data_IF_711304641779
#
_entry.id   IF_711304641779
#
_cell.length_a   1.000
_cell.length_b   1.000
_cell.length_c   1.000
_cell.angle_alpha   90.00
_cell.angle_beta   90.00
_cell.angle_gamma   90.00
#
_symmetry.space_group_name_H-M   'P 1'
#
loop_
_entity.id
_entity.type
_entity.pdbx_description
1 polymer ?
#
# COMPACT_ATOMS: atom_id res chain seq x y z
N UNK A 1 -0.93 21.36 9.63
CA UNK A 1 0.03 21.48 9.00
C UNK A 1 0.63 21.72 8.20
N UNK A 2 0.53 23.11 7.97
CA UNK A 2 1.88 24.09 6.97
C UNK A 2 2.45 24.74 7.89
N UNK A 3 2.32 25.28 9.29
CA UNK A 3 2.98 25.76 10.54
C UNK A 3 3.86 24.89 11.35
N UNK A 4 3.72 23.69 10.95
CA UNK A 4 5.00 22.67 11.69
C UNK A 4 6.20 22.90 11.10
N UNK A 5 7.62 23.02 11.81
CA UNK A 5 8.33 23.28 11.87
C UNK A 5 9.37 21.80 10.89
N UNK A 6 10.15 21.96 10.66
CA UNK A 6 11.29 20.55 9.94
C UNK A 6 10.94 19.52 11.40
N UNK A 7 11.29 19.76 12.20
CA UNK A 7 11.60 18.93 13.28
C UNK A 7 10.68 18.62 14.15
N UNK A 8 9.36 19.13 14.16
CA UNK A 8 7.69 18.88 14.48
C UNK A 8 7.10 17.65 13.52
N UNK A 9 7.66 17.78 12.45
CA UNK A 9 7.08 17.11 11.46
C UNK A 9 6.92 15.12 11.83
N UNK A 10 7.95 14.86 12.37
CA UNK A 10 8.37 13.63 12.92
C UNK A 10 7.63 13.26 13.93
N UNK A 11 7.72 14.18 15.04
CA UNK A 11 7.21 13.85 16.04
C UNK A 11 5.27 13.81 16.37
N UNK A 12 4.99 14.63 15.11
CA UNK A 12 3.89 14.92 14.87
C UNK A 12 3.14 13.45 14.24
N UNK A 13 3.64 13.07 13.34
CA UNK A 13 3.47 11.62 12.66
C UNK A 13 3.50 10.61 13.82
N UNK A 14 4.10 10.73 14.73
CA UNK A 14 4.65 9.59 15.38
C UNK A 14 3.20 9.54 16.60
N UNK A 15 3.19 10.82 17.11
CA UNK A 15 1.80 10.85 17.49
C UNK A 15 0.42 10.39 16.94
N UNK A 16 0.26 10.97 16.22
CA UNK A 16 -0.88 10.57 14.85
C UNK A 16 -1.29 8.84 14.37
N UNK A 17 0.07 8.66 14.44
CA UNK A 17 0.16 7.10 14.03
C UNK A 17 0.02 6.58 15.26
N UNK A 18 0.67 6.48 16.55
CA UNK A 18 1.04 5.65 17.57
C UNK A 18 -0.73 5.76 18.63
N UNK A 19 -1.34 6.96 18.56
CA UNK A 19 -2.43 7.53 19.28
C UNK A 19 -3.59 7.92 18.47
N UNK A 20 -3.58 8.35 16.98
CA UNK A 20 -4.78 8.84 16.61
C UNK A 20 -4.89 7.39 15.87
N UNK A 21 -4.06 6.88 15.04
CA UNK A 21 -4.69 5.66 14.57
C UNK A 21 -5.03 4.30 14.89
N UNK A 22 -4.78 4.57 16.13
CA UNK A 22 -4.67 3.40 16.99
C UNK A 22 -5.83 3.86 17.79
N UNK A 23 -6.94 4.80 18.00
CA UNK A 23 -7.62 5.04 18.70
C UNK A 23 -8.97 3.97 18.64
N UNK A 24 -10.18 3.71 19.12
CA UNK A 24 -10.85 2.70 19.19
C UNK A 24 -12.13 3.71 18.76
N UNK A 25 -12.33 4.29 18.68
CA UNK A 25 -13.36 5.20 17.98
C UNK A 25 -12.90 5.61 16.53
N UNK A 26 -13.61 5.06 14.92
CA UNK A 26 -13.41 4.89 13.74
C UNK A 26 -13.09 6.24 13.11
N UNK A 27 -14.30 7.41 14.14
CA UNK A 27 -14.35 8.99 13.48
C UNK A 27 -13.27 9.83 13.74
N UNK A 28 -12.36 9.06 15.07
CA UNK A 28 -10.94 9.60 15.27
C UNK A 28 -10.15 8.92 14.42
N UNK A 29 -9.75 7.62 14.06
CA UNK A 29 -8.90 6.96 13.21
C UNK A 29 -9.16 8.33 11.80
N UNK A 30 -10.34 7.72 11.36
CA UNK A 30 -10.89 8.89 10.03
C UNK A 30 -9.81 10.18 10.03
N UNK A 31 -10.55 11.17 11.05
CA UNK A 31 -9.96 11.95 11.28
C UNK A 31 -8.61 12.18 11.02
N UNK A 32 -7.97 11.03 12.05
CA UNK A 32 -6.84 11.27 12.02
C UNK A 32 -5.39 11.40 10.73
N UNK A 33 -6.18 9.83 10.48
CA UNK A 33 -5.83 9.41 8.91
C UNK A 33 -5.80 11.21 7.89
N UNK A 34 -6.51 11.81 8.18
CA UNK A 34 -7.47 13.10 7.44
C UNK A 34 -5.76 14.24 7.68
N UNK A 35 -5.52 14.43 9.11
CA UNK A 35 -4.14 15.36 9.38
C UNK A 35 -3.14 14.72 8.94
N UNK A 36 -2.69 13.45 8.79
CA UNK A 36 -1.73 12.65 8.40
C UNK A 36 -1.41 12.98 6.54
N UNK A 37 -2.65 13.08 6.50
CA UNK A 37 -2.94 13.39 4.87
C UNK A 37 -2.63 14.65 4.83
N UNK A 38 -2.61 15.69 5.31
CA UNK A 38 -2.32 17.12 5.32
C UNK A 38 -0.97 17.34 5.65
N UNK A 39 -0.63 16.58 6.56
CA UNK A 39 0.87 16.83 6.93
C UNK A 39 1.98 16.41 5.83
N UNK A 40 1.54 15.01 5.67
CA UNK A 40 2.52 14.82 4.17
C UNK A 40 2.14 15.89 3.00
N UNK A 41 0.92 16.03 2.56
CA UNK A 41 0.68 17.09 1.39
C UNK A 41 1.55 17.66 1.71
N UNK A 42 1.87 19.12 3.08
CA UNK A 42 2.46 19.75 3.46
C UNK A 42 3.92 19.60 3.46
N UNK A 43 4.31 18.32 3.53
CA UNK A 43 6.10 18.60 4.30
C UNK A 43 6.95 17.26 3.34
N UNK A 44 6.03 16.24 2.67
CA UNK A 44 6.01 15.30 1.55
C UNK A 44 7.20 15.50 0.54
N UNK A 45 7.04 16.60 0.33
CA UNK A 45 7.98 16.79 -1.10
C UNK A 45 9.75 17.72 -0.62
N UNK A 46 9.31 17.92 0.74
CA UNK A 46 10.49 18.67 1.19
C UNK A 46 11.68 17.75 2.10
N UNK A 47 12.14 18.46 2.73
CA UNK A 47 13.12 17.73 3.60
C UNK A 47 12.75 17.24 4.61
N UNK A 48 11.73 17.21 5.09
CA UNK A 48 10.95 16.08 5.88
C UNK A 48 10.33 14.84 5.54
N UNK A 49 10.29 14.96 3.89
CA UNK A 49 9.77 13.57 3.24
C UNK A 49 10.68 12.42 3.65
N UNK A 50 12.11 13.04 3.10
CA UNK A 50 13.39 11.97 3.74
C UNK A 50 13.22 10.96 4.76
N UNK A 51 12.61 11.21 6.06
CA UNK A 51 12.61 11.00 7.16
C UNK A 51 11.00 10.15 7.31
N UNK A 52 9.97 10.70 6.80
CA UNK A 52 8.66 9.52 6.19
C UNK A 52 8.48 8.18 6.02
N UNK A 53 9.59 8.17 5.04
CA UNK A 53 9.02 6.61 4.64
C UNK A 53 9.76 5.83 5.95
N UNK A 54 11.65 5.97 6.16
CA UNK A 54 11.33 4.27 7.07
C UNK A 54 10.68 4.56 8.62
N UNK A 55 9.83 5.95 8.74
CA UNK A 55 9.10 6.43 9.74
C UNK A 55 7.96 4.81 9.49
N UNK A 56 7.21 5.12 8.69
CA UNK A 56 5.74 4.70 7.54
C UNK A 56 6.16 2.94 7.41
N UNK A 57 7.14 2.73 6.90
CA UNK A 57 7.73 1.40 6.90
C UNK A 57 8.21 0.38 8.33
N UNK A 58 8.72 1.23 9.44
CA UNK A 58 8.67 1.22 10.71
C UNK A 58 7.32 0.25 11.01
N UNK A 59 6.21 0.79 10.90
CA UNK A 59 4.76 0.53 11.03
C UNK A 59 4.03 -0.31 9.99
N UNK A 60 4.83 -0.79 9.15
CA UNK A 60 4.28 -1.35 8.04
C UNK A 60 5.14 -3.14 8.34
N UNK A 61 6.03 -3.00 9.56
CA UNK A 61 7.08 -4.35 9.16
C UNK A 61 6.22 -5.62 9.59
N UNK A 62 5.93 -6.68 8.87
CA UNK A 62 5.35 -7.46 9.32
C UNK A 62 6.06 -8.74 9.91
N UNK A 63 7.14 -8.18 10.68
CA UNK A 63 7.81 -9.08 11.61
C UNK A 63 7.45 -8.88 12.88
N UNK A 64 6.60 -7.19 13.23
CA UNK A 64 5.76 -6.94 14.35
C UNK A 64 4.32 -7.59 14.64
N UNK A 65 3.98 -8.89 13.92
CA UNK A 65 2.74 -9.27 13.43
C UNK A 65 3.33 -10.30 14.89
N UNK A 66 4.04 -10.85 14.51
CA UNK A 66 4.79 -12.44 15.23
C UNK A 66 4.56 -12.02 17.09
N UNK A 67 3.91 -12.97 17.18
CA UNK A 67 3.28 -13.42 18.60
C UNK A 67 2.30 -12.62 19.38
N UNK A 68 1.79 -11.65 18.39
CA UNK A 68 0.33 -11.16 18.74
C UNK A 68 -0.64 -12.39 19.09
N UNK A 69 -1.38 -11.60 19.91
CA UNK A 69 -3.05 -12.35 19.87
C UNK A 69 -3.72 -11.50 18.31
N UNK A 70 -5.07 -12.32 18.55
CA UNK A 70 -6.28 -11.64 17.51
C UNK A 70 -6.28 -10.59 17.83
N UNK A 71 -6.97 -9.87 19.03
CA UNK A 71 -6.73 -8.81 19.65
C UNK A 71 -5.89 -7.72 18.80
N UNK A 72 -5.18 -7.72 18.87
CA UNK A 72 -3.34 -6.92 18.78
C UNK A 72 -3.03 -7.19 17.76
N UNK A 73 -3.14 -7.69 16.69
CA UNK A 73 -3.48 -7.68 15.28
C UNK A 73 -4.61 -7.20 14.69
N UNK A 74 -5.72 -6.97 15.25
CA UNK A 74 -7.11 -6.62 14.46
C UNK A 74 -6.68 -5.00 15.26
N UNK A 75 -5.76 -4.28 16.05
CA UNK A 75 -5.76 -3.32 16.59
C UNK A 75 -4.67 -2.71 15.46
N UNK A 76 -3.83 -3.52 15.40
CA UNK A 76 -2.18 -2.84 14.53
C UNK A 76 -3.00 -2.98 13.06
N UNK A 77 -3.84 -3.85 12.55
CA UNK A 77 -4.19 -3.93 11.13
C UNK A 77 -4.94 -2.18 11.12
N UNK A 78 -5.47 -1.79 11.86
CA UNK A 78 -6.23 -0.51 12.03
C UNK A 78 -5.04 0.77 11.99
N UNK A 79 -4.17 0.85 12.68
CA UNK A 79 -2.74 1.40 12.52
C UNK A 79 -2.18 1.35 11.05
N UNK A 80 -2.08 0.22 11.19
CA UNK A 80 -1.17 -0.38 9.05
C UNK A 80 -2.25 0.39 8.05
N UNK A 81 -3.73 0.61 8.21
CA UNK A 81 -4.57 0.72 7.13
C UNK A 81 -3.98 2.61 6.66
N UNK A 82 -4.41 3.48 7.90
CA UNK A 82 -3.78 4.66 7.93
C UNK A 82 -2.50 4.54 7.57
N UNK A 83 -1.34 3.93 7.68
CA UNK A 83 -0.11 4.07 7.54
C UNK A 83 0.17 3.94 5.88
N UNK A 84 -0.42 2.67 5.22
CA UNK A 84 -0.74 2.92 3.90
C UNK A 84 -1.60 3.77 3.54
N UNK A 85 -2.52 4.65 3.44
CA UNK A 85 -2.85 5.97 3.28
C UNK A 85 -1.84 6.85 3.34
N UNK A 86 -1.02 7.17 4.34
CA UNK A 86 0.09 8.10 4.40
C UNK A 86 1.11 7.77 3.32
N UNK A 87 1.84 6.91 3.35
CA UNK A 87 2.78 5.96 2.36
C UNK A 87 2.01 6.42 0.85
N UNK A 88 0.95 6.30 0.73
CA UNK A 88 0.30 6.48 -0.88
C UNK A 88 0.33 7.91 -1.04
N UNK A 89 -0.11 8.70 0.09
CA UNK A 89 0.47 10.05 -0.25
C UNK A 89 1.84 10.41 -0.22
N UNK A 90 2.69 10.15 0.26
CA UNK A 90 4.01 10.44 -0.01
C UNK A 90 4.69 10.33 -1.24
N UNK A 91 4.19 8.83 -1.63
CA UNK A 91 4.84 8.43 -3.13
C UNK A 91 4.35 9.99 -4.17
N UNK A 92 2.95 10.12 -3.84
CA UNK A 92 2.62 11.66 -4.57
C UNK A 92 3.51 12.49 -4.85
N UNK A 93 4.34 12.87 -3.91
CA UNK A 93 5.33 13.81 -3.86
C UNK A 93 6.62 13.42 -3.93
N UNK A 94 7.11 12.55 -4.46
CA UNK A 94 8.60 12.04 -5.00
C UNK A 94 8.39 12.98 -6.16
N UNK A 95 9.79 13.35 -6.30
CA UNK A 95 10.31 13.71 -7.61
C UNK A 95 9.82 13.08 -8.80
N UNK A 96 9.94 13.24 -10.24
CA UNK A 96 9.64 13.17 -11.26
C UNK A 96 10.45 11.32 -11.24
N UNK A 97 12.12 11.95 -11.37
CA UNK A 97 12.93 10.88 -11.88
C UNK A 97 12.95 10.20 -10.41
N UNK A 98 12.35 9.94 -9.51
CA UNK A 98 12.55 8.85 -8.42
C UNK A 98 11.70 7.73 -8.73
N UNK A 99 12.07 7.20 -9.83
CA UNK A 99 11.34 5.54 -10.70
C UNK A 99 11.71 4.61 -9.12
N UNK A 100 12.72 4.35 -8.88
CA UNK A 100 13.53 3.41 -7.98
C UNK A 100 12.65 3.42 -6.34
N UNK A 101 12.31 4.47 -5.92
CA UNK A 101 11.56 4.79 -5.08
C UNK A 101 10.40 4.86 -5.04
N UNK A 102 9.35 5.01 -6.00
CA UNK A 102 8.07 4.03 -6.47
C UNK A 102 7.84 3.02 -6.99
N UNK A 103 9.11 2.38 -7.55
CA UNK A 103 9.17 0.94 -7.04
C UNK A 103 9.12 0.29 -5.48
N UNK A 104 10.53 0.30 -4.68
CA UNK A 104 10.16 0.54 -3.59
C UNK A 104 9.13 0.23 -2.66
N UNK A 105 7.91 1.74 -2.69
CA UNK A 105 6.84 1.83 -1.97
C UNK A 105 6.28 0.48 -2.68
N UNK A 106 6.14 0.18 -3.69
CA UNK A 106 5.11 -0.43 -4.84
C UNK A 106 5.43 -1.73 -3.87
N UNK A 107 6.60 -2.44 -3.28
CA UNK A 107 6.97 -3.54 -2.64
C UNK A 107 6.71 -3.68 -1.17
N UNK A 108 6.85 -2.73 -0.75
CA UNK A 108 6.43 -2.66 0.68
C UNK A 108 4.75 -2.53 0.57
N UNK A 109 3.96 -2.07 -0.03
CA UNK A 109 2.76 -2.11 -0.24
C UNK A 109 2.17 -3.39 -0.82
N UNK A 110 3.06 -4.55 -1.41
CA UNK A 110 2.40 -5.61 -1.44
C UNK A 110 3.00 -6.51 -0.84
N UNK A 111 3.79 -6.19 0.16
CA UNK A 111 4.27 -7.14 1.39
C UNK A 111 3.23 -6.96 2.57
N UNK A 112 2.87 -5.74 2.36
CA UNK A 112 1.52 -5.28 3.59
C UNK A 112 0.28 -6.18 2.63
N UNK A 113 -0.13 -6.31 1.74
CA UNK A 113 -0.93 -7.01 0.89
C UNK A 113 -1.14 -8.54 1.38
N UNK A 114 -0.65 -8.97 1.96
CA UNK A 114 -0.17 -10.64 2.26
C UNK A 114 -0.91 -10.78 3.45
N UNK A 115 -1.21 -9.49 4.00
CA UNK A 115 -1.74 -9.56 5.41
C UNK A 115 -3.47 -10.21 5.04
N UNK A 116 -3.95 -11.00 6.44
CA UNK A 116 -5.53 -11.08 5.65
C UNK A 116 -6.47 -10.09 5.99
N UNK A 117 -6.23 -8.69 6.57
CA UNK A 117 -7.07 -7.90 6.79
C UNK A 117 -7.47 -7.17 5.03
N UNK A 118 -8.73 -7.30 5.01
CA UNK A 118 -9.65 -6.45 4.08
C UNK A 118 -9.28 -5.17 4.00
N UNK A 119 -9.54 -4.57 5.12
CA UNK A 119 -9.17 -2.86 4.82
C UNK A 119 -7.97 -2.76 4.82
N UNK A 120 -7.06 -2.94 4.88
CA UNK A 120 -5.61 -2.86 4.61
C UNK A 120 -5.35 -3.13 2.95
N UNK A 121 -5.94 -4.50 2.87
CA UNK A 121 -5.46 -4.94 0.99
C UNK A 121 -6.47 -3.77 0.56
N UNK A 122 -7.63 -3.44 0.70
CA UNK A 122 -8.00 -2.02 -0.45
C UNK A 122 -7.37 -0.67 0.14
N UNK A 123 -6.71 -0.44 1.24
CA UNK A 123 -6.04 0.77 1.08
C UNK A 123 -5.30 0.81 0.39
N UNK A 124 -3.99 -0.22 0.32
CA UNK A 124 -2.93 -0.72 -0.76
C UNK A 124 -3.87 -0.65 -1.98
N UNK A 125 -4.79 -1.17 -2.13
CA UNK A 125 -5.22 -1.27 -3.85
C UNK A 125 -5.64 0.11 -4.67
N UNK A 126 -5.94 0.74 -3.26
CA UNK A 126 -6.14 2.75 -3.64
C UNK A 126 -5.27 3.37 -3.83
N UNK A 127 -3.86 3.25 -3.42
CA UNK A 127 -2.36 3.63 -3.57
C UNK A 127 -2.01 2.96 -4.90
N UNK A 128 -2.17 2.47 -5.37
CA UNK A 128 -1.31 1.39 -6.94
C UNK A 128 -1.46 2.38 -7.88
N UNK A 129 -3.04 2.76 -7.95
CA UNK A 129 -2.84 3.42 -9.67
C UNK A 129 -2.10 4.61 -9.86
N UNK A 130 -2.04 5.33 -8.93
CA UNK A 130 -1.29 6.96 -9.17
C UNK A 130 0.32 6.42 -9.27
N UNK A 131 0.80 5.25 -8.64
CA UNK A 131 2.37 4.67 -8.25
C UNK A 131 2.37 3.61 -10.15
N UNK A 132 1.62 3.38 -10.19
CA UNK A 132 1.60 2.17 -11.37
C UNK A 132 1.50 3.10 -12.63
N UNK A 133 0.66 4.39 -12.83
CA UNK A 133 0.89 5.44 -13.86
C UNK A 133 2.35 5.91 -13.81
N UNK A 134 2.83 6.07 -12.49
CA UNK A 134 4.02 6.69 -12.53
C UNK A 134 4.98 5.91 -13.26
N UNK A 135 5.23 5.01 -12.84
CA UNK A 135 5.89 3.89 -13.41
C UNK A 135 5.86 3.10 -14.46
N UNK A 136 4.87 3.56 -15.38
CA UNK A 136 4.07 2.93 -16.53
C UNK A 136 4.98 2.83 -17.80
N UNK A 137 6.30 3.71 -17.86
CA UNK A 137 7.42 3.83 -18.72
C UNK A 137 8.24 2.92 -18.25
N UNK A 138 8.23 2.73 -17.31
CA UNK A 138 9.33 1.33 -17.31
C UNK A 138 8.54 -0.39 -17.43
N UNK A 139 8.60 -0.37 -18.85
CA UNK A 139 7.69 -1.55 -19.08
C UNK A 139 8.49 -3.17 -18.76
N UNK A 140 9.76 -3.50 -17.78
CA UNK A 140 9.86 -4.28 -17.80
C UNK A 140 9.84 -4.79 -16.22
N UNK A 141 9.86 -3.22 -15.44
CA UNK A 141 9.05 -3.45 -14.32
C UNK A 141 7.42 -3.74 -14.04
N UNK A 142 6.82 -3.19 -14.52
CA UNK A 142 5.33 -3.17 -14.79
C UNK A 142 5.06 -4.89 -15.38
N UNK A 143 5.60 -5.22 -16.12
CA UNK A 143 5.45 -6.49 -16.72
C UNK A 143 5.98 -7.37 -15.60
N UNK A 144 6.72 -7.51 -15.03
CA UNK A 144 6.85 -8.18 -14.29
C UNK A 144 6.09 -8.36 -12.80
N UNK A 145 6.18 -6.86 -12.53
CA UNK A 145 4.89 -6.96 -11.36
C UNK A 145 3.06 -7.48 -11.71
N UNK A 146 2.76 -7.40 -12.78
CA UNK A 146 1.10 -7.96 -13.61
C UNK A 146 1.66 -9.25 -13.74
N UNK A 147 2.76 -9.93 -13.50
CA UNK A 147 3.04 -11.62 -13.73
C UNK A 147 2.79 -11.88 -11.94
N UNK A 148 3.74 -11.73 -11.79
CA UNK A 148 3.70 -11.76 -10.31
C UNK A 148 2.25 -11.58 -9.31
N UNK A 149 2.17 -10.90 -9.93
CA UNK A 149 0.32 -10.04 -8.78
C UNK A 149 -0.63 -11.39 -9.39
N UNK A 150 -0.60 -11.81 -10.56
CA UNK A 150 -1.42 -12.86 -11.72
C UNK A 150 -0.97 -14.05 -11.21
N UNK A 151 0.47 -14.53 -11.00
CA UNK A 151 0.65 -15.67 -10.03
C UNK A 151 0.27 -15.67 -8.62
N UNK A 152 0.20 -14.46 -7.84
CA UNK A 152 0.10 -14.98 -6.24
C UNK A 152 -1.28 -15.02 -6.00
N UNK A 153 -2.37 -14.33 -6.90
CA UNK A 153 -3.94 -14.46 -7.59
C UNK A 153 -4.31 -15.42 -7.77
N UNK A 154 -3.47 -16.58 -8.73
CA UNK A 154 -4.39 -17.41 -9.00
C UNK A 154 -3.43 -19.15 -8.08
N UNK A 155 -1.88 -18.69 -7.37
CA UNK A 155 -1.26 -19.78 -6.57
C UNK A 155 -0.81 -19.30 -5.63
N UNK A 156 -1.53 -17.96 -5.40
CA UNK A 156 -1.47 -18.04 -3.27
C UNK A 156 -1.40 -18.79 -2.60
N UNK A 157 -0.72 -18.89 -1.17
CA UNK A 157 -1.05 -20.74 -0.57
C UNK A 157 -1.92 -19.66 0.60
N UNK A 158 -2.42 -19.26 0.80
CA UNK A 158 -4.06 -18.58 1.39
C UNK A 158 -4.65 -17.87 1.10
N UNK A 159 -5.90 -18.12 0.89
CA UNK A 159 -6.55 -17.24 0.50
C UNK A 159 -6.68 -15.51 0.60
N UNK A 160 -6.51 -15.17 1.90
CA UNK A 160 -5.52 -13.74 2.02
C UNK A 160 -4.81 -13.39 1.11
N UNK A 161 -3.32 -14.06 0.56
CA UNK A 161 -2.92 -13.56 0.03
C UNK A 161 -3.43 -13.70 -1.85
N UNK A 162 -4.04 -14.64 -1.80
CA UNK A 162 -4.61 -14.45 -3.24
C UNK A 162 -5.81 -13.53 -3.65
N UNK A 163 -6.38 -13.38 -2.30
CA UNK A 163 -7.32 -11.94 -2.62
C UNK A 163 -6.33 -10.33 -2.40
N UNK A 164 -5.58 -10.30 -1.67
CA UNK A 164 -4.51 -9.13 -1.44
C UNK A 164 -4.23 -9.31 -2.87
N UNK A 165 -3.79 -10.30 -3.43
CA UNK A 165 -3.11 -10.02 -4.82
C UNK A 165 -4.18 -9.45 -5.84
N UNK A 166 -5.36 -10.27 -5.40
CA UNK A 166 -6.45 -9.90 -6.76
C UNK A 166 -7.09 -8.06 -6.63
N UNK A 167 -7.25 -7.74 -5.23
CA UNK A 167 -6.53 -6.27 -4.94
C UNK A 167 -5.74 -5.36 -5.40
N UNK A 168 -4.49 -5.67 -5.51
CA UNK A 168 -3.39 -5.62 -6.27
C UNK A 168 -2.86 -5.16 -7.42
N UNK A 169 -3.65 -6.27 -8.32
CA UNK A 169 -3.52 -6.50 -9.69
C UNK A 169 -4.84 -5.18 -10.06
N UNK A 170 -6.02 -5.43 -9.53
CA UNK A 170 -6.83 -4.34 -10.22
C UNK A 170 -6.36 -2.37 -9.52
N UNK A 171 -5.61 -2.36 -8.96
CA UNK A 171 -4.95 -1.19 -8.39
C UNK A 171 -4.26 -0.72 -9.72
N UNK A 172 -3.25 -1.73 -9.98
CA UNK A 172 -2.21 -1.82 -10.82
C UNK A 172 -3.03 -1.66 -12.43
N UNK A 173 -4.15 -2.31 -12.69
CA UNK A 173 -4.84 -2.46 -13.90
C UNK A 173 -5.55 -0.85 -13.66
N UNK A 174 -5.98 -0.50 -12.92
CA UNK A 174 -6.62 1.65 -12.64
C UNK A 174 -5.57 2.03 -13.02
N UNK A 175 -4.75 1.79 -12.73
CA UNK A 175 -3.34 3.09 -13.26
C UNK A 175 -3.06 3.03 -15.05
N UNK A 176 -2.83 1.86 -14.87
CA UNK A 176 -2.37 1.82 -16.33
C UNK A 176 -3.86 1.79 -17.62
N UNK A 177 -4.50 1.28 -17.26
CA UNK A 177 -6.11 1.68 -18.09
C UNK A 177 -6.42 0.11 -18.65
N UNK A 178 -7.52 0.34 -19.17
CA UNK A 178 -8.17 -1.17 -19.49
C UNK A 178 -7.43 -1.72 -20.78
N UNK A 179 -6.81 -1.55 -21.60
CA UNK A 179 -5.73 -1.51 -22.71
C UNK A 179 -5.15 -2.60 -21.47
N UNK A 180 -4.45 -2.67 -20.58
CA UNK A 180 -3.26 -3.56 -19.88
C UNK A 180 -4.16 -5.26 -19.64
N UNK A 181 -5.63 -4.98 -19.28
CA UNK A 181 -5.99 -6.08 -19.36
C UNK A 181 -5.80 -7.21 -20.53
N UNK A 182 -5.95 -6.66 -21.99
CA UNK A 182 -5.75 -7.04 -22.79
C UNK A 182 -4.15 -7.26 -23.28
N UNK A 183 -3.17 -6.51 -23.01
CA UNK A 183 -1.41 -6.58 -23.37
C UNK A 183 -1.18 -7.62 -22.67
N UNK A 184 -1.64 -7.62 -21.17
CA UNK A 184 -0.85 -8.65 -20.36
C UNK A 184 -1.32 -9.77 -20.09
N UNK A 185 -2.38 -10.57 -21.04
CA UNK A 185 -3.14 -11.63 -21.14
C UNK A 185 -4.07 -12.36 -19.54
N UNK A 186 -3.85 -11.02 -18.82
CA UNK A 186 -4.92 -11.09 -17.84
C UNK A 186 -6.14 -11.81 -17.83
N UNK A 187 -7.19 -11.77 -18.49
CA UNK A 187 -8.40 -12.54 -18.52
C UNK A 187 -8.02 -13.97 -19.00
N UNK A 188 -6.99 -14.50 -20.19
CA UNK A 188 -6.96 -15.67 -20.67
C UNK A 188 -6.60 -16.55 -19.06
N UNK A 189 -5.60 -15.86 -19.00
CA UNK A 189 -4.73 -16.79 -17.23
C UNK A 189 -5.66 -17.00 -16.04
N UNK A 190 -6.69 -15.92 -15.99
CA UNK A 190 -7.69 -16.24 -15.23
C UNK A 190 -9.03 -17.12 -15.59
N UNK A 191 -9.21 -17.39 -17.00
CA UNK A 191 -9.74 -18.31 -17.26
C UNK A 191 -8.90 -19.86 -17.23
N UNK A 192 -8.03 -19.60 -17.26
CA UNK A 192 -7.06 -21.61 -17.21
C UNK A 192 -6.92 -21.56 -15.87
N UNK A 193 -6.61 -20.56 -14.50
CA UNK A 193 -6.79 -20.84 -13.44
C UNK A 193 -8.26 -20.99 -12.65
N UNK A 194 -9.24 -20.61 -13.35
CA UNK A 194 -10.87 -20.85 -12.69
C UNK A 194 -11.07 -22.47 -13.33
N UNK A 195 -10.33 -22.50 -14.67
CA UNK A 195 -10.89 -24.18 -15.53
C UNK A 195 -9.93 -25.49 -13.98
N UNK A 196 -8.46 -25.10 -13.89
CA UNK A 196 -7.49 -25.56 -13.18
C UNK A 196 -8.70 -26.50 -11.43
N UNK A 197 -8.86 -27.27 -11.83
CA UNK A 197 -9.97 -27.91 -10.90
C UNK A 197 -8.64 -28.57 -9.40
N UNK A 198 -7.11 -28.34 -9.34
CA UNK A 198 -6.38 -29.54 -8.70
C UNK A 198 -6.23 -27.88 -7.68
N UNK A 199 -6.07 -26.46 -7.84
CA UNK A 199 -5.59 -25.36 -7.07
C UNK A 199 -7.11 -25.08 -6.48
N UNK A 200 -8.44 -25.46 -6.39
CA UNK A 200 -9.65 -24.75 -6.21
C UNK A 200 -9.83 -25.19 -4.39
#
# INVERSE_FOLDING_TARGET
APHLGPAQVPVALDFLIRTGLADEVEGVRAAMVGAGVAVVDAHGGGPAGATMMPLFEGFLDPSKRAGMSHEEETAYDLVREGVVVLLGTLARHLPADATKKRADIVEVLLEVMKTPSESVQRAVSTCLPPLATALASDKAYMDGLVARLLEMTTKGKTYGERRGAAFGLAGVVKGLGAMAIKNAGILDALKVAIEDKKEA
#
